data_IF_963030556878
#
_entry.id   IF_963030556878
#
_cell.length_a   1.000
_cell.length_b   1.000
_cell.length_c   1.000
_cell.angle_alpha   90.00
_cell.angle_beta   90.00
_cell.angle_gamma   90.00
#
_symmetry.space_group_name_H-M   'P 1'
#
loop_
_entity.id
_entity.type
_entity.pdbx_description
1 polymer ?
#
# COMPACT_ATOMS: atom_id res chain seq x y z
N UNK A 1 10.49 -5.39 -33.08
CA UNK A 1 9.28 -5.64 -32.50
C UNK A 1 9.30 -4.43 -32.13
N UNK A 2 8.83 -3.11 -31.91
CA UNK A 2 8.28 -1.74 -31.25
C UNK A 2 7.38 -2.42 -29.78
N UNK A 3 7.87 -2.10 -28.95
CA UNK A 3 7.46 -1.75 -27.19
C UNK A 3 6.69 -0.79 -27.20
N UNK A 4 5.05 -0.98 -28.00
CA UNK A 4 4.06 0.05 -27.04
C UNK A 4 4.00 -0.33 -25.78
N UNK A 5 4.21 0.76 -25.16
CA UNK A 5 3.65 0.93 -23.79
C UNK A 5 2.26 1.21 -23.54
N UNK A 6 1.84 0.43 -23.12
CA UNK A 6 -0.28 0.62 -22.15
C UNK A 6 0.46 1.94 -21.87
N UNK A 7 -0.63 3.03 -22.00
CA UNK A 7 -0.90 4.17 -21.67
C UNK A 7 -1.75 4.25 -20.44
N UNK A 8 -1.41 4.08 -19.31
CA UNK A 8 -2.25 3.98 -18.00
C UNK A 8 -2.30 5.46 -17.40
N UNK A 9 -3.31 5.82 -17.10
CA UNK A 9 -3.64 7.03 -16.75
C UNK A 9 -3.56 7.10 -15.08
N UNK A 10 -3.04 6.44 -14.13
CA UNK A 10 -2.77 6.22 -12.93
C UNK A 10 -0.75 6.65 -13.19
N UNK A 11 -0.61 5.92 -14.54
CA UNK A 11 1.19 6.00 -14.78
C UNK A 11 1.99 7.09 -14.92
N UNK A 12 1.07 8.13 -15.24
CA UNK A 12 1.48 9.71 -15.52
C UNK A 12 2.26 10.27 -14.35
N UNK A 13 3.10 10.94 -14.09
CA UNK A 13 3.90 11.52 -12.92
C UNK A 13 3.80 12.14 -12.37
N UNK A 14 2.58 11.45 -11.53
CA UNK A 14 2.04 12.21 -10.41
C UNK A 14 2.10 11.15 -9.37
N UNK A 15 2.30 9.91 -9.56
CA UNK A 15 2.43 8.48 -8.80
C UNK A 15 3.89 8.17 -8.98
N UNK A 16 5.44 8.85 -9.42
CA UNK A 16 6.16 8.02 -9.62
C UNK A 16 6.55 7.15 -8.33
N UNK A 17 6.35 7.60 -6.89
CA UNK A 17 6.92 7.23 -5.56
C UNK A 17 6.18 5.97 -5.32
N UNK A 18 4.97 6.05 -5.91
CA UNK A 18 3.57 4.90 -5.38
C UNK A 18 3.05 3.76 -6.67
N UNK A 19 4.01 3.96 -7.17
CA UNK A 19 4.06 2.62 -8.94
C UNK A 19 3.59 1.70 -8.60
N UNK A 20 4.40 1.12 -7.50
CA UNK A 20 4.30 -0.79 -7.33
C UNK A 20 2.99 -0.46 -6.33
N UNK A 21 2.67 0.33 -5.45
CA UNK A 21 1.02 0.78 -5.04
C UNK A 21 0.34 0.24 -5.37
N UNK A 22 0.11 1.71 -6.58
CA UNK A 22 -0.70 1.23 -7.75
C UNK A 22 -0.51 -0.04 -8.45
N UNK A 23 0.17 -0.74 -8.56
CA UNK A 23 0.39 -2.04 -9.63
C UNK A 23 -0.64 -3.17 -8.43
N UNK A 24 0.03 -2.94 -7.40
CA UNK A 24 -0.36 -4.02 -6.63
C UNK A 24 -1.70 -4.30 -6.01
N UNK A 25 -2.42 -2.55 -5.94
CA UNK A 25 -4.06 -2.35 -5.88
C UNK A 25 -4.84 -2.77 -7.26
N UNK A 26 -4.22 -2.44 -8.53
CA UNK A 26 -4.46 -3.26 -9.87
C UNK A 26 -4.79 -4.92 -9.88
N UNK A 27 -3.79 -5.59 -9.39
CA UNK A 27 -3.27 -6.62 -9.04
C UNK A 27 -4.67 -6.97 -8.33
N UNK A 28 -5.37 -6.80 -7.34
CA UNK A 28 -6.31 -6.88 -6.40
C UNK A 28 -7.86 -6.66 -6.79
N UNK A 29 -8.08 -5.75 -7.55
CA UNK A 29 -8.85 -5.43 -8.24
C UNK A 29 -9.17 -5.63 -9.76
N UNK A 30 -8.51 -6.60 -10.38
CA UNK A 30 -8.15 -7.38 -11.45
C UNK A 30 -9.70 -8.03 -11.54
N UNK A 31 -10.42 -7.37 -12.33
CA UNK A 31 -11.81 -8.42 -12.67
C UNK A 31 -11.92 -8.71 -14.18
N UNK A 32 -11.17 -8.06 -14.96
CA UNK A 32 -11.23 -8.44 -16.88
C UNK A 32 -9.67 -8.47 -17.24
N UNK A 33 -9.73 -9.51 -17.84
CA UNK A 33 -8.72 -9.14 -19.04
C UNK A 33 -8.92 -8.26 -19.86
N UNK A 34 -9.38 -6.79 -20.02
CA UNK A 34 -9.44 -5.36 -21.23
C UNK A 34 -8.55 -4.93 -19.88
N UNK A 35 -7.69 -3.76 -20.68
CA UNK A 35 -7.10 -3.30 -20.29
C UNK A 35 -7.93 -1.94 -19.64
N UNK A 36 -8.92 -1.61 -20.61
CA UNK A 36 -9.73 -0.21 -20.54
C UNK A 36 -10.85 -0.62 -19.18
N UNK A 37 -10.88 -1.96 -18.62
CA UNK A 37 -11.57 -1.88 -17.24
C UNK A 37 -11.03 -1.82 -15.92
N UNK A 38 -9.68 -1.43 -16.10
CA UNK A 38 -8.52 -1.71 -15.08
C UNK A 38 -9.11 -0.43 -13.95
N UNK A 39 -9.80 -0.53 -13.18
CA UNK A 39 -9.90 0.52 -12.29
C UNK A 39 -9.36 0.32 -11.11
N UNK A 40 -8.57 1.15 -10.41
CA UNK A 40 -7.53 1.32 -8.85
C UNK A 40 -8.55 1.20 -8.13
N UNK A 41 -9.87 1.65 -8.10
CA UNK A 41 -10.84 1.66 -7.56
C UNK A 41 -10.18 2.73 -5.74
N UNK A 42 -9.39 3.71 -6.18
CA UNK A 42 -9.05 4.65 -5.09
C UNK A 42 -9.04 6.21 -5.73
N UNK A 43 -9.30 7.19 -4.81
CA UNK A 43 -9.56 8.17 -5.53
C UNK A 43 -8.38 8.87 -5.63
N UNK A 44 -8.26 9.73 -6.87
CA UNK A 44 -6.63 9.78 -7.39
C UNK A 44 -6.33 11.27 -6.34
N UNK A 45 -5.28 11.58 -5.77
CA UNK A 45 -4.79 12.44 -4.69
C UNK A 45 -5.09 12.23 -3.20
N UNK A 46 -6.21 11.19 -3.32
CA UNK A 46 -6.32 10.59 -1.29
C UNK A 46 -5.37 10.19 -0.45
N UNK A 47 -4.21 10.84 -0.45
CA UNK A 47 -2.72 10.60 0.50
C UNK A 47 -3.48 9.58 1.60
N UNK A 48 -4.31 9.74 2.51
CA UNK A 48 -4.79 8.65 3.27
C UNK A 48 -4.88 7.28 2.86
N UNK A 49 -5.59 7.55 1.73
CA UNK A 49 -5.52 5.37 0.96
C UNK A 49 -4.49 5.31 0.43
N UNK A 50 -3.39 6.10 -0.15
CA UNK A 50 -2.50 5.42 -0.64
C UNK A 50 -1.59 5.07 0.54
N UNK A 51 -1.49 6.17 2.11
CA UNK A 51 -0.89 5.54 3.51
C UNK A 51 -1.36 4.37 3.54
N UNK A 52 -2.35 4.09 4.11
CA UNK A 52 -2.84 2.91 4.46
C UNK A 52 -2.44 2.07 3.00
N UNK A 53 -2.66 1.89 1.69
CA UNK A 53 -2.03 0.98 0.84
C UNK A 53 -0.59 0.73 1.39
N UNK A 54 0.03 1.70 1.38
CA UNK A 54 1.60 1.39 1.85
C UNK A 54 1.66 0.46 3.13
N UNK A 55 1.45 1.23 4.37
CA UNK A 55 1.12 0.29 5.58
C UNK A 55 1.01 -1.50 4.89
N UNK A 56 -0.35 -1.82 4.28
CA UNK A 56 -0.27 -2.93 4.01
C UNK A 56 0.41 -3.56 3.34
N UNK A 57 0.55 -3.30 2.62
CA UNK A 57 1.60 -4.04 1.28
C UNK A 57 2.92 -3.85 1.71
N UNK A 58 3.15 -3.16 2.28
CA UNK A 58 4.85 -3.40 3.35
C UNK A 58 4.10 -4.13 4.07
N UNK A 59 3.45 -4.55 4.97
CA UNK A 59 3.39 -5.28 6.33
C UNK A 59 3.13 -6.55 5.69
N UNK A 60 2.56 -6.81 4.55
CA UNK A 60 2.34 -8.31 3.75
C UNK A 60 3.99 -8.41 3.25
N UNK A 61 4.47 -8.01 2.92
CA UNK A 61 6.28 -8.11 2.24
C UNK A 61 6.82 -8.54 3.25
N UNK A 62 7.07 -7.77 4.28
CA UNK A 62 7.55 -8.37 5.47
C UNK A 62 7.30 -9.63 6.28
N UNK A 63 6.19 -9.56 6.41
CA UNK A 63 5.70 -10.71 6.95
C UNK A 63 5.55 -11.87 6.49
N UNK A 64 5.76 -11.80 5.16
CA UNK A 64 5.54 -13.06 4.01
C UNK A 64 6.83 -14.14 4.39
N UNK A 65 5.77 -15.19 4.12
CA UNK A 65 6.59 -16.72 4.70
C UNK A 65 7.85 -17.12 4.25
N UNK A 66 8.01 -16.54 2.58
CA UNK A 66 9.15 -16.40 1.78
C UNK A 66 10.24 -15.34 2.04
N UNK A 67 10.08 -14.50 2.85
CA UNK A 67 10.79 -13.31 3.56
C UNK A 67 11.98 -14.25 4.27
N UNK A 68 12.84 -14.46 3.45
CA UNK A 68 14.09 -14.61 4.42
C UNK A 68 14.85 -13.70 5.83
N UNK A 69 13.80 -12.34 5.97
CA UNK A 69 14.56 -11.82 7.14
C UNK A 69 13.30 -11.47 8.14
N UNK A 70 11.86 -12.32 7.30
CA UNK A 70 10.78 -11.90 7.92
C UNK A 70 10.56 -12.30 10.14
N UNK A 71 12.17 -12.89 9.94
CA UNK A 71 12.37 -12.75 11.88
C UNK A 71 12.79 -11.50 12.33
N UNK A 72 13.82 -10.83 11.94
CA UNK A 72 14.41 -9.83 11.93
C UNK A 72 13.41 -8.93 11.95
N UNK A 73 12.48 -8.82 10.72
CA UNK A 73 11.31 -7.90 10.77
C UNK A 73 10.77 -7.99 12.10
N UNK A 74 9.73 -9.12 12.05
CA UNK A 74 8.79 -9.25 13.53
C UNK A 74 9.88 -8.98 14.57
N UNK A 75 11.17 -9.10 14.83
CA UNK A 75 11.33 -8.83 16.36
C UNK A 75 11.66 -7.60 16.44
N UNK A 76 12.04 -6.79 15.32
CA UNK A 76 11.86 -5.05 15.33
C UNK A 76 10.74 -4.13 15.47
N UNK A 77 10.16 -5.07 14.88
CA UNK A 77 8.52 -4.52 15.33
C UNK A 77 7.86 -5.10 16.32
N UNK A 78 7.84 -6.29 16.74
CA UNK A 78 7.66 -6.37 18.17
C UNK A 78 8.28 -5.08 19.60
N UNK A 79 9.89 -4.71 19.11
CA UNK A 79 10.60 -4.30 19.96
C UNK A 79 9.85 -2.81 20.06
N UNK A 80 9.75 -2.17 18.71
CA UNK A 80 9.19 -0.87 18.51
C UNK A 80 7.57 -0.71 18.83
N UNK A 81 6.63 -1.88 19.19
CA UNK A 81 5.57 -2.00 19.86
C UNK A 81 5.88 -1.85 21.35
N UNK A 82 6.74 -2.59 21.72
CA UNK A 82 6.94 -2.57 23.44
C UNK A 82 7.16 -1.16 23.97
N UNK A 83 7.79 -0.46 22.74
CA UNK A 83 8.56 0.85 23.59
C UNK A 83 7.01 2.10 23.26
N UNK A 84 6.44 1.86 22.03
CA UNK A 84 5.47 2.58 22.25
C UNK A 84 4.04 2.78 22.94
N UNK A 85 4.40 1.36 23.96
CA UNK A 85 3.27 1.62 24.94
C UNK A 85 4.10 1.86 26.24
N UNK A 86 5.10 1.67 26.40
CA UNK A 86 6.73 2.50 27.79
C UNK A 86 6.47 3.91 27.65
N UNK A 87 6.25 4.66 26.73
CA UNK A 87 6.04 6.14 26.13
C UNK A 87 4.50 6.28 25.92
N UNK A 88 3.78 6.73 27.33
CA UNK A 88 2.20 6.98 26.98
C UNK A 88 1.82 7.75 26.36
N UNK A 89 2.90 8.93 25.20
CA UNK A 89 2.35 9.69 24.66
C UNK A 89 2.27 9.55 23.25
N UNK A 90 2.40 8.15 22.59
CA UNK A 90 2.06 8.01 21.77
C UNK A 90 0.44 7.22 21.37
N UNK A 91 -0.21 8.26 20.63
CA UNK A 91 -1.81 7.97 20.53
C UNK A 91 -2.10 6.75 19.13
N UNK A 92 -1.78 5.68 19.41
CA UNK A 92 -1.61 4.65 18.09
C UNK A 92 -3.41 4.67 17.87
N UNK A 93 -3.60 5.78 17.55
CA UNK A 93 -4.47 5.64 16.70
C UNK A 93 -4.71 4.96 15.70
N UNK A 94 -5.55 4.08 15.42
CA UNK A 94 -5.82 2.95 14.03
C UNK A 94 -6.35 3.91 12.68
N UNK A 95 -5.18 3.95 11.74
CA UNK A 95 -5.38 4.41 10.35
C UNK A 95 -6.90 4.40 9.77
N UNK A 96 -7.47 3.89 10.01
CA UNK A 96 -9.26 3.51 9.95
C UNK A 96 -10.08 4.03 10.68
N UNK A 97 -9.78 5.23 11.96
CA UNK A 97 -10.68 6.39 12.17
C UNK A 97 -11.17 7.25 11.54
N UNK A 98 -10.50 7.44 10.82
CA UNK A 98 -10.38 8.95 9.49
C UNK A 98 -11.20 8.77 8.40
N UNK A 99 -12.64 8.94 8.80
CA UNK A 99 -13.74 8.83 7.73
C UNK A 99 -13.83 9.79 6.19
N UNK A 100 -13.04 9.92 5.85
CA UNK A 100 -12.97 10.90 5.02
C UNK A 100 -12.76 10.22 3.84
N UNK A 101 -12.22 8.88 3.07
CA UNK A 101 -11.94 8.52 2.17
C UNK A 101 -13.32 7.58 1.90
N UNK A 102 -15.14 7.59 2.14
CA UNK A 102 -15.16 6.49 1.50
C UNK A 102 -15.40 6.66 0.02
N UNK A 103 -15.39 5.22 -0.27
CA UNK A 103 -16.13 4.97 -1.84
C UNK A 103 -17.28 5.72 -2.30
#
# INVERSE_FOLDING_TARGET
MKVERIKMSWGEEMHKKDTGICMMRLMETHISNAVENWKLGIKMNCQTQLKFLRGKYCAAILAAENNMLKHLNMSAADMHYQLSFEDSSVDIVPPWINEQCRI
#
